data_IF_761985631402
#
_entry.id   IF_761985631402
#
_cell.length_a   1.000
_cell.length_b   1.000
_cell.length_c   1.000
_cell.angle_alpha   90.00
_cell.angle_beta   90.00
_cell.angle_gamma   90.00
#
_symmetry.space_group_name_H-M   'P 1'
#
loop_
_entity.id
_entity.type
_entity.pdbx_description
1 polymer ?
#
# COMPACT_ATOMS: atom_id res chain seq x y z
N UNK A 1 -25.02 16.30 -83.45
CA UNK A 1 -24.77 15.76 -81.96
C UNK A 1 -24.60 15.89 -80.65
N UNK A 2 -25.43 15.74 -79.58
CA UNK A 2 -26.07 15.85 -78.40
C UNK A 2 -25.39 14.43 -77.46
N UNK A 3 -24.61 14.77 -76.82
CA UNK A 3 -23.11 13.70 -75.93
C UNK A 3 -24.30 13.62 -74.61
N UNK A 4 -24.76 12.77 -74.04
CA UNK A 4 -25.57 12.25 -72.68
C UNK A 4 -24.59 11.67 -71.74
N UNK A 5 -24.06 12.10 -71.14
CA UNK A 5 -22.75 11.79 -69.63
C UNK A 5 -24.10 10.80 -68.37
N UNK A 6 -24.36 9.29 -68.81
CA UNK A 6 -25.14 8.77 -67.49
C UNK A 6 -24.01 9.30 -66.39
N UNK A 7 -24.23 9.47 -65.15
CA UNK A 7 -23.69 9.27 -63.67
C UNK A 7 -23.97 8.26 -63.55
N UNK A 8 -22.72 7.31 -63.11
CA UNK A 8 -22.93 5.92 -62.45
C UNK A 8 -22.32 6.62 -60.51
N UNK A 9 -22.97 6.31 -60.22
CA UNK A 9 -22.65 6.76 -57.97
C UNK A 9 -22.66 5.20 -58.41
N UNK A 10 -21.16 5.12 -57.66
CA UNK A 10 -20.44 4.02 -56.79
C UNK A 10 -20.28 4.42 -55.43
N UNK A 11 -21.62 3.53 -54.72
CA UNK A 11 -21.82 3.48 -53.41
C UNK A 11 -20.57 2.61 -52.81
N UNK A 12 -19.95 2.99 -52.05
CA UNK A 12 -18.69 2.90 -51.30
C UNK A 12 -19.63 2.64 -49.96
N UNK A 13 -19.84 1.05 -49.97
CA UNK A 13 -19.66 0.48 -48.92
C UNK A 13 -18.71 0.35 -47.74
N UNK A 14 -18.30 1.63 -46.62
CA UNK A 14 -18.03 1.57 -45.45
C UNK A 14 -17.88 0.16 -44.34
N UNK A 15 -17.78 -0.82 -44.92
CA UNK A 15 -17.89 -1.32 -43.52
C UNK A 15 -16.70 -1.12 -42.50
N UNK A 16 -17.37 -0.09 -41.68
CA UNK A 16 -17.28 -0.20 -40.05
C UNK A 16 -16.33 -1.22 -39.69
N UNK A 17 -15.12 -1.74 -39.36
CA UNK A 17 -15.01 -2.79 -38.79
C UNK A 17 -14.63 -2.31 -37.11
N UNK A 18 -15.37 -2.11 -36.42
CA UNK A 18 -15.57 -1.81 -34.88
C UNK A 18 -14.85 -2.99 -34.77
N UNK A 19 -13.64 -2.74 -34.47
CA UNK A 19 -12.66 -3.94 -33.55
C UNK A 19 -13.04 -3.43 -32.07
N UNK A 20 -14.41 -4.22 -31.48
CA UNK A 20 -14.32 -4.38 -30.36
C UNK A 20 -12.86 -4.23 -29.77
N UNK A 21 -12.82 -3.27 -28.29
CA UNK A 21 -11.78 -3.69 -27.54
C UNK A 21 -11.23 -5.38 -27.33
N UNK A 22 -10.55 -5.57 -27.40
CA UNK A 22 -10.08 -6.64 -27.04
C UNK A 22 -10.67 -7.19 -25.49
N UNK A 23 -11.59 -7.40 -24.89
CA UNK A 23 -11.97 -7.77 -22.91
C UNK A 23 -10.50 -8.58 -23.46
N UNK A 24 -9.15 -8.11 -22.63
CA UNK A 24 -8.38 -8.72 -22.26
C UNK A 24 -9.17 -9.37 -20.52
N UNK A 25 -9.44 -10.43 -20.77
CA UNK A 25 -9.67 -11.34 -19.40
C UNK A 25 -8.32 -11.15 -18.50
N UNK A 26 -9.16 -10.44 -17.45
CA UNK A 26 -8.03 -10.50 -16.22
C UNK A 26 -7.14 -11.82 -16.47
N UNK A 27 -5.86 -11.50 -16.58
CA UNK A 27 -4.66 -12.65 -17.18
C UNK A 27 -5.21 -13.28 -15.86
N UNK A 28 -5.28 -14.82 -15.61
CA UNK A 28 -5.31 -15.19 -13.93
C UNK A 28 -3.92 -14.77 -13.17
N UNK A 29 -4.08 -15.54 -12.11
CA UNK A 29 -2.76 -14.44 -10.92
C UNK A 29 -1.93 -15.31 -11.49
N UNK A 30 -0.63 -14.88 -12.18
CA UNK A 30 0.51 -15.62 -12.60
C UNK A 30 1.97 -15.60 -12.10
N UNK A 31 2.10 -15.28 -10.66
CA UNK A 31 3.03 -14.82 -9.94
C UNK A 31 4.67 -15.38 -11.05
N UNK A 32 5.41 -14.08 -11.47
CA UNK A 32 6.15 -14.54 -12.27
C UNK A 32 7.68 -13.61 -11.67
N UNK A 33 8.85 -14.56 -11.39
CA UNK A 33 10.21 -13.91 -10.85
C UNK A 33 10.82 -13.70 -12.06
N UNK A 34 12.26 -12.93 -12.08
CA UNK A 34 12.76 -13.24 -10.66
C UNK A 34 12.43 -12.61 -9.74
N UNK A 35 11.75 -13.41 -8.09
CA UNK A 35 11.91 -12.62 -6.56
C UNK A 35 12.79 -11.99 -6.14
N UNK A 36 12.78 -11.08 -5.86
CA UNK A 36 13.86 -10.36 -4.65
C UNK A 36 13.28 -11.05 -3.51
N UNK A 37 14.17 -10.72 -2.18
CA UNK A 37 13.68 -10.69 -0.83
C UNK A 37 14.19 -9.39 -0.29
N UNK A 38 13.37 -9.08 0.53
CA UNK A 38 13.26 -7.50 1.53
C UNK A 38 14.54 -7.88 2.00
N UNK A 39 15.38 -6.70 2.02
CA UNK A 39 16.56 -6.01 2.81
C UNK A 39 16.86 -4.53 2.44
N UNK A 40 17.21 -3.83 3.65
CA UNK A 40 17.13 -1.98 3.42
C UNK A 40 18.36 -2.08 2.66
N UNK A 41 18.10 -0.99 1.24
CA UNK A 41 18.94 -0.25 0.67
C UNK A 41 18.09 0.61 -0.18
N UNK A 42 18.49 1.41 -1.16
CA UNK A 42 17.89 2.53 -1.81
C UNK A 42 17.15 1.87 -3.20
N UNK A 43 16.91 -0.06 -3.36
CA UNK A 43 17.11 0.18 -4.82
C UNK A 43 15.37 -0.40 -3.72
N UNK A 44 14.66 -0.06 -5.42
CA UNK A 44 13.04 0.09 -5.20
C UNK A 44 12.65 -1.17 -6.09
N UNK A 45 12.56 -2.23 -5.33
CA UNK A 45 12.09 -3.59 -6.75
C UNK A 45 10.27 -3.38 -7.64
N UNK A 46 10.60 -3.27 -8.38
CA UNK A 46 9.52 -3.71 -9.41
C UNK A 46 7.83 -4.26 -8.41
N UNK A 47 6.81 -4.39 -8.63
CA UNK A 47 5.99 -4.91 -8.12
C UNK A 47 6.13 -6.27 -8.30
N UNK A 48 5.92 -7.02 -9.86
CA UNK A 48 6.34 -7.98 -9.65
C UNK A 48 6.92 -8.99 -9.74
N UNK A 49 8.42 -7.99 -9.26
CA UNK A 49 9.41 -8.68 -8.65
C UNK A 49 9.23 -9.13 -7.20
N UNK A 50 8.01 -8.60 -6.79
CA UNK A 50 8.02 -8.68 -4.94
C UNK A 50 6.62 -9.94 -5.07
N UNK A 51 7.14 -10.63 -4.14
CA UNK A 51 5.72 -11.97 -4.17
C UNK A 51 5.31 -11.65 -2.77
N UNK A 52 3.93 -12.17 -2.21
CA UNK A 52 3.27 -12.74 -1.85
C UNK A 52 2.32 -11.06 -1.26
N UNK A 53 1.97 -10.13 -2.07
CA UNK A 53 1.52 -9.25 -2.10
C UNK A 53 -0.08 -8.82 -2.00
N UNK A 54 -0.77 -8.64 -0.73
CA UNK A 54 -2.21 -8.67 -0.40
C UNK A 54 -2.49 -7.42 -0.35
N UNK A 55 -3.78 -6.85 -0.64
CA UNK A 55 -4.71 -5.57 -0.64
C UNK A 55 -6.19 -5.94 -0.41
N UNK A 56 -6.78 -5.19 0.33
CA UNK A 56 -8.16 -4.91 0.32
C UNK A 56 -8.81 -4.04 -0.81
N UNK A 57 -9.96 -4.47 -1.05
CA UNK A 57 -11.25 -4.04 -1.61
C UNK A 57 -12.61 -4.31 -1.16
N UNK A 58 -13.13 -3.44 -1.49
CA UNK A 58 -14.69 -3.42 -1.26
C UNK A 58 -15.49 -5.08 -1.64
N UNK A 59 -14.79 -5.75 -2.90
CA UNK A 59 -15.13 -6.61 -3.50
C UNK A 59 -14.35 -7.80 -3.29
N UNK A 60 -14.83 -8.35 -3.92
CA UNK A 60 -14.01 -10.19 -4.38
C UNK A 60 -14.17 -10.15 -5.44
N UNK A 61 -12.95 -10.35 -6.05
CA UNK A 61 -12.10 -10.26 -6.91
C UNK A 61 -11.67 -11.57 -7.80
N UNK A 62 -11.92 -12.85 -7.12
CA UNK A 62 -10.83 -13.89 -7.41
C UNK A 62 -11.52 -14.53 -8.92
N UNK A 63 -12.41 -14.81 -9.54
CA UNK A 63 -13.00 -15.69 -10.38
C UNK A 63 -14.23 -14.97 -10.86
N UNK A 64 -15.16 -14.63 -10.09
CA UNK A 64 -16.51 -14.55 -10.44
C UNK A 64 -17.08 -13.13 -11.19
N UNK A 65 -17.66 -12.93 -12.02
CA UNK A 65 -18.12 -11.73 -12.60
C UNK A 65 -19.48 -11.47 -12.82
N UNK A 66 -19.99 -10.32 -12.76
CA UNK A 66 -19.59 -9.17 -11.66
C UNK A 66 -19.34 -9.59 -10.59
N UNK A 67 -18.05 -8.63 -9.80
CA UNK A 67 -17.76 -9.33 -8.55
C UNK A 67 -18.80 -9.11 -7.50
N UNK A 68 -18.49 -10.25 -6.50
CA UNK A 68 -19.39 -10.01 -5.33
C UNK A 68 -18.65 -9.06 -3.94
N UNK A 69 -19.31 -8.43 -3.23
CA UNK A 69 -19.53 -7.52 -2.20
C UNK A 69 -19.19 -8.21 -1.31
N UNK A 70 -17.54 -8.29 -0.86
CA UNK A 70 -17.16 -9.25 0.37
C UNK A 70 -16.17 -8.44 0.55
N UNK A 71 -16.06 -7.29 1.71
CA UNK A 71 -15.13 -6.02 1.91
C UNK A 71 -13.87 -6.61 2.72
N UNK A 72 -14.26 -8.17 3.30
CA UNK A 72 -13.03 -8.54 4.63
C UNK A 72 -12.02 -9.79 3.79
N UNK A 73 -12.83 -9.86 2.27
CA UNK A 73 -11.71 -10.69 1.72
C UNK A 73 -10.64 -9.84 1.29
N UNK A 74 -9.32 -10.77 1.38
CA UNK A 74 -8.32 -9.35 0.84
C UNK A 74 -7.94 -10.66 -0.63
N UNK A 75 -6.88 -9.96 -1.09
CA UNK A 75 -6.64 -10.12 -2.91
C UNK A 75 -5.05 -10.39 -3.08
N UNK A 76 -4.66 -11.06 -3.36
CA UNK A 76 -2.89 -11.75 -3.41
C UNK A 76 -3.11 -10.21 -5.47
N UNK A 77 -1.97 -9.96 -5.22
CA UNK A 77 -1.71 -9.61 -6.93
C UNK A 77 -0.29 -10.17 -7.22
N UNK A 78 -0.02 -10.40 -8.50
CA UNK A 78 0.98 -10.60 -9.17
C UNK A 78 1.57 -9.74 -9.54
N UNK A 79 1.52 -8.38 -9.38
CA UNK A 79 2.12 -7.11 -10.04
C UNK A 79 2.15 -7.04 -11.43
N UNK A 80 0.97 -8.26 -12.22
CA UNK A 80 0.74 -7.93 -13.59
C UNK A 80 -0.79 -7.45 -13.64
N UNK A 81 -1.24 -7.66 -12.82
CA UNK A 81 -2.78 -7.78 -12.13
C UNK A 81 -3.44 -8.27 -12.72
N UNK A 82 -2.79 -10.11 -12.32
CA UNK A 82 -3.75 -11.47 -12.37
C UNK A 82 -3.95 -11.27 -10.51
N UNK A 83 -4.87 -11.63 -10.36
CA UNK A 83 -5.75 -11.52 -8.89
C UNK A 83 -5.81 -12.85 -8.13
N UNK A 84 -5.92 -13.42 -7.22
CA UNK A 84 -6.79 -14.48 -6.79
C UNK A 84 -7.02 -13.99 -5.19
N UNK A 85 -8.02 -14.91 -4.35
CA UNK A 85 -8.23 -14.38 -2.66
C UNK A 85 -7.01 -14.71 -1.70
N UNK A 86 -6.99 -14.18 -1.05
CA UNK A 86 -6.36 -14.23 0.12
C UNK A 86 -6.94 -14.65 1.51
N UNK A 87 -6.58 -14.20 2.77
CA UNK A 87 -7.64 -14.03 4.03
C UNK A 87 -8.93 -13.61 3.52
N UNK A 88 -9.73 -14.40 4.29
CA UNK A 88 -10.95 -13.78 4.61
C UNK A 88 -11.32 -13.70 5.99
N UNK A 89 -11.39 -12.24 6.61
CA UNK A 89 -11.89 -12.15 7.94
C UNK A 89 -13.81 -12.51 8.19
N UNK A 90 -14.14 -12.53 7.84
CA UNK A 90 -15.58 -12.44 7.86
C UNK A 90 -16.18 -14.08 8.94
N UNK A 91 -16.73 -13.34 9.85
CA UNK A 91 -16.97 -13.84 11.04
C UNK A 91 -15.69 -14.52 11.88
N UNK A 92 -14.79 -13.65 11.35
CA UNK A 92 -13.56 -14.37 12.51
C UNK A 92 -13.63 -13.79 14.16
N UNK A 93 -14.43 -12.28 14.19
CA UNK A 93 -14.56 -12.15 15.50
C UNK A 93 -15.93 -12.06 15.87
N UNK A 94 -15.48 -12.79 17.32
CA UNK A 94 -16.81 -13.24 18.70
C UNK A 94 -17.40 -12.19 18.52
N UNK A 95 -18.77 -11.84 18.55
CA UNK A 95 -19.65 -11.26 18.97
C UNK A 95 -19.69 -10.16 18.13
N UNK A 96 -19.52 -10.28 16.76
CA UNK A 96 -19.51 -9.10 15.67
C UNK A 96 -20.85 -9.46 15.21
N UNK A 97 -21.98 -8.73 15.16
CA UNK A 97 -23.47 -8.74 14.32
C UNK A 97 -23.21 -8.24 13.20
N UNK A 98 -22.38 -7.52 12.69
CA UNK A 98 -22.25 -6.77 11.28
C UNK A 98 -21.48 -7.76 10.22
N UNK A 99 -22.29 -7.93 9.33
CA UNK A 99 -21.95 -9.14 8.11
C UNK A 99 -20.72 -9.01 7.29
N UNK A 100 -20.27 -7.69 7.20
CA UNK A 100 -19.11 -7.33 6.27
C UNK A 100 -18.55 -5.46 6.67
N UNK A 101 -17.60 -5.68 6.59
CA UNK A 101 -16.94 -4.20 7.12
C UNK A 101 -15.65 -4.00 6.40
N UNK A 102 -14.98 -3.34 5.65
CA UNK A 102 -14.08 -2.80 4.76
C UNK A 102 -12.81 -2.76 5.92
N UNK A 103 -11.84 -3.82 5.45
CA UNK A 103 -10.78 -3.79 5.72
C UNK A 103 -9.51 -2.51 5.68
N UNK A 104 -9.74 -1.54 6.46
CA UNK A 104 -8.72 -0.30 6.20
C UNK A 104 -7.41 -0.16 6.27
N UNK A 105 -7.02 -1.35 7.07
CA UNK A 105 -5.42 -1.59 6.74
C UNK A 105 -5.02 -2.69 7.30
N UNK A 106 -4.22 -3.23 6.00
CA UNK A 106 -3.29 -4.74 6.16
C UNK A 106 -1.85 -4.40 6.81
N UNK A 107 -1.65 -5.60 7.46
CA UNK A 107 -0.13 -5.54 7.66
C UNK A 107 0.20 -7.01 8.01
N UNK A 108 1.27 -7.62 8.01
CA UNK A 108 1.80 -8.75 8.92
C UNK A 108 2.32 -8.21 10.58
N UNK A 109 2.00 -9.45 11.19
CA UNK A 109 2.56 -9.02 12.55
C UNK A 109 3.65 -8.93 12.87
N UNK A 110 4.46 -9.47 11.36
CA UNK A 110 6.34 -8.63 11.90
C UNK A 110 6.61 -8.50 10.16
N UNK A 111 5.84 -7.44 10.08
CA UNK A 111 6.76 -6.31 8.81
C UNK A 111 8.36 -6.55 8.24
N UNK A 112 8.39 -6.88 7.21
CA UNK A 112 10.05 -7.21 6.99
C UNK A 112 11.13 -6.41 7.00
N UNK A 113 9.98 -4.95 7.10
CA UNK A 113 11.06 -3.70 6.69
C UNK A 113 10.82 -2.45 7.34
N UNK A 114 9.75 -3.10 8.99
CA UNK A 114 9.44 -2.44 9.75
C UNK A 114 10.45 -1.05 9.86
N UNK A 115 11.53 -1.68 10.59
CA UNK A 115 12.39 -0.63 11.45
C UNK A 115 13.78 -0.12 10.24
N UNK A 116 13.45 -0.45 9.61
CA UNK A 116 14.06 0.09 7.88
C UNK A 116 13.52 1.05 7.63
N UNK A 117 12.18 1.44 7.54
CA UNK A 117 11.50 2.66 7.14
C UNK A 117 11.84 3.38 8.06
N UNK A 118 11.36 3.42 9.45
CA UNK A 118 11.82 4.07 10.63
C UNK A 118 13.18 4.30 10.74
N UNK A 119 14.23 3.65 10.38
CA UNK A 119 15.64 4.30 10.51
C UNK A 119 15.59 4.95 8.87
N UNK A 120 14.54 5.22 7.74
CA UNK A 120 15.08 5.97 6.45
C UNK A 120 16.02 4.81 5.67
N UNK A 121 15.96 3.32 5.74
CA UNK A 121 16.67 2.85 4.87
C UNK A 121 15.66 1.54 4.09
N UNK A 122 14.72 1.86 3.77
CA UNK A 122 13.98 1.15 3.00
C UNK A 122 13.04 2.57 2.16
N UNK A 123 12.21 2.01 1.06
CA UNK A 123 11.39 2.83 0.57
C UNK A 123 9.87 2.88 1.47
N UNK A 124 9.46 4.12 1.93
CA UNK A 124 7.89 3.68 2.28
C UNK A 124 7.29 3.17 1.06
N UNK A 125 6.22 2.95 1.37
CA UNK A 125 4.95 2.85 0.24
C UNK A 125 3.65 3.09 0.64
N UNK A 126 2.86 3.80 -0.08
CA UNK A 126 1.78 4.14 0.40
C UNK A 126 0.52 4.40 -0.49
N UNK A 127 -1.06 4.06 -0.37
CA UNK A 127 -1.86 4.72 -1.01
C UNK A 127 -2.36 5.92 -0.22
N UNK A 128 -3.33 6.38 -1.44
CA UNK A 128 -4.30 7.38 -0.32
C UNK A 128 -5.57 7.23 -1.23
N UNK A 129 -6.52 6.79 -0.20
CA UNK A 129 -8.34 6.50 -0.71
C UNK A 129 -8.76 7.75 -1.06
N UNK A 130 -10.15 7.53 -1.08
CA UNK A 130 -11.28 8.82 -1.61
C UNK A 130 -11.76 9.53 -0.43
N UNK A 131 -11.79 10.47 -0.50
CA UNK A 131 -12.20 11.72 0.16
C UNK A 131 -13.65 11.65 0.46
N UNK A 132 -14.19 10.75 -0.07
CA UNK A 132 -15.71 10.75 0.18
C UNK A 132 -16.18 10.99 1.91
N UNK A 133 -15.65 11.70 2.28
CA UNK A 133 -16.43 12.25 3.70
C UNK A 133 -17.98 12.54 2.78
N UNK A 134 -19.16 12.45 3.62
CA UNK A 134 -20.20 12.45 2.93
C UNK A 134 -20.75 13.84 3.55
N UNK A 135 -20.10 14.92 3.63
CA UNK A 135 -20.70 16.08 3.87
C UNK A 135 -20.41 17.57 3.01
N UNK A 136 -19.39 17.38 1.89
CA UNK A 136 -19.55 18.78 1.36
C UNK A 136 -19.45 18.45 -0.60
N UNK A 137 -20.58 19.28 -0.75
CA UNK A 137 -20.45 19.27 -1.96
C UNK A 137 -20.29 20.47 -3.16
N UNK A 138 -19.26 21.06 -2.64
CA UNK A 138 -18.33 22.20 -2.84
C UNK A 138 -17.18 21.82 -3.82
N UNK A 139 -16.67 20.58 -3.89
CA UNK A 139 -15.41 20.40 -4.66
C UNK A 139 -15.60 19.63 -5.69
N UNK A 140 -16.87 19.59 -6.61
CA UNK A 140 -17.12 18.97 -7.48
C UNK A 140 -17.08 20.65 -8.81
N UNK A 141 -15.83 20.31 -9.49
CA UNK A 141 -15.69 21.38 -10.29
C UNK A 141 -14.18 21.76 -11.22
N UNK A 142 -13.63 20.48 -11.06
CA UNK A 142 -12.23 20.84 -11.82
C UNK A 142 -11.90 19.46 -12.67
N UNK A 143 -12.20 19.87 -14.11
CA UNK A 143 -12.25 18.81 -15.10
C UNK A 143 -10.54 18.59 -15.31
N UNK A 144 -9.65 18.41 -14.02
CA UNK A 144 -8.29 17.46 -14.40
C UNK A 144 -8.16 15.77 -13.67
N UNK A 145 -9.15 15.50 -13.65
CA UNK A 145 -9.78 14.25 -12.48
C UNK A 145 -9.01 13.05 -13.08
N UNK A 146 -8.84 12.97 -14.74
CA UNK A 146 -8.27 11.75 -15.50
C UNK A 146 -7.21 10.96 -15.18
N UNK A 147 -6.34 12.14 -14.17
CA UNK A 147 -4.85 11.62 -13.55
C UNK A 147 -5.22 11.67 -12.25
N UNK A 148 -6.48 12.19 -11.33
CA UNK A 148 -6.37 12.09 -10.18
C UNK A 148 -7.03 10.09 -9.55
N UNK A 149 -7.82 9.58 -10.69
CA UNK A 149 -8.52 8.50 -10.22
C UNK A 149 -7.42 7.22 -10.43
N UNK A 150 -6.18 7.68 -11.46
CA UNK A 150 -5.22 6.84 -10.72
C UNK A 150 -4.51 6.49 -9.83
N UNK A 151 -4.03 8.11 -9.11
CA UNK A 151 -3.41 8.10 -8.00
C UNK A 151 -4.54 7.26 -6.80
N UNK A 152 -5.27 7.66 -6.60
CA UNK A 152 -6.15 6.85 -5.76
C UNK A 152 -6.03 5.41 -5.38
N UNK A 153 -5.89 4.69 -6.72
CA UNK A 153 -5.89 2.95 -7.04
C UNK A 153 -4.42 2.81 -7.23
N UNK A 154 -3.76 3.52 -6.68
CA UNK A 154 -2.45 3.53 -6.96
C UNK A 154 -1.78 3.19 -5.72
N UNK A 155 -0.32 2.36 -5.67
CA UNK A 155 0.65 2.55 -4.60
C UNK A 155 1.47 3.41 -5.23
N UNK A 156 1.71 4.46 -4.28
CA UNK A 156 3.02 5.34 -4.29
C UNK A 156 3.83 5.27 -3.15
N UNK A 157 5.33 5.57 -3.50
CA UNK A 157 6.58 5.30 -2.97
C UNK A 157 7.16 7.05 -2.55
N UNK A 158 7.81 6.76 -0.97
CA UNK A 158 8.98 7.60 -1.03
C UNK A 158 10.41 7.17 -0.72
N UNK A 159 11.28 7.40 -1.05
CA UNK A 159 12.51 6.61 -1.25
C UNK A 159 13.04 7.50 -0.33
N UNK A 160 14.30 6.93 -0.08
CA UNK A 160 14.98 6.97 1.56
C UNK A 160 15.57 8.53 1.37
N UNK A 161 15.80 9.02 -0.03
CA UNK A 161 15.89 10.56 -0.30
C UNK A 161 14.86 11.55 -0.87
N UNK A 162 13.71 11.18 -0.51
CA UNK A 162 12.41 12.34 -0.37
C UNK A 162 11.94 12.19 -2.16
N UNK A 163 12.18 11.22 -2.87
CA UNK A 163 11.72 11.39 -4.33
C UNK A 163 10.74 9.98 -4.43
N UNK A 164 9.78 10.64 -4.50
CA UNK A 164 8.52 10.14 -4.95
C UNK A 164 7.90 9.43 -6.60
N UNK A 165 6.81 8.93 -6.68
CA UNK A 165 6.50 8.38 -7.70
C UNK A 165 5.88 6.96 -7.28
N UNK A 166 4.82 6.33 -8.64
CA UNK A 166 4.52 5.23 -8.67
C UNK A 166 5.15 3.81 -8.27
N UNK A 167 5.03 3.29 -7.55
CA UNK A 167 5.69 1.80 -7.15
C UNK A 167 4.44 0.72 -8.17
N UNK A 168 3.22 0.95 -7.91
CA UNK A 168 2.26 -0.07 -8.51
C UNK A 168 1.16 0.65 -9.13
N UNK A 169 1.00 1.02 -10.63
CA UNK A 169 -0.34 1.33 -10.70
C UNK A 169 -1.67 0.43 -11.14
N UNK A 170 -2.81 1.10 -11.14
CA UNK A 170 -3.85 0.21 -10.81
C UNK A 170 -3.95 -0.87 -12.03
N UNK A 171 -3.53 -1.00 -13.27
CA UNK A 171 -3.33 -2.52 -14.09
C UNK A 171 -2.62 -3.30 -13.34
N UNK A 172 -1.34 -2.73 -12.77
CA UNK A 172 -0.35 -3.55 -12.32
C UNK A 172 -0.75 -4.31 -11.24
N UNK A 173 -2.09 -3.63 -10.53
CA UNK A 173 -2.95 -4.44 -9.19
C UNK A 173 -3.77 -5.15 -9.49
N UNK A 174 -5.02 -4.76 -10.59
CA UNK A 174 -5.92 -5.43 -10.99
C UNK A 174 -6.02 -4.84 -12.01
N UNK A 175 -6.22 -5.82 -13.00
CA UNK A 175 -6.54 -5.66 -14.30
C UNK A 175 -7.86 -5.16 -14.90
N UNK A 176 -9.06 -5.50 -13.98
CA UNK A 176 -10.21 -5.20 -13.94
C UNK A 176 -11.04 -3.89 -12.87
N UNK A 177 -9.80 -3.39 -12.55
CA UNK A 177 -9.66 -2.13 -11.85
C UNK A 177 -10.08 -2.27 -10.49
N UNK A 178 -9.02 -1.13 -9.67
CA UNK A 178 -8.92 -1.39 -8.32
C UNK A 178 -10.27 -0.29 -7.70
N UNK A 179 -10.98 -0.58 -6.93
CA UNK A 179 -11.88 0.61 -6.88
C UNK A 179 -11.37 1.77 -5.30
N UNK A 180 -10.70 0.83 -4.07
CA UNK A 180 -10.17 1.45 -3.21
C UNK A 180 -9.00 0.90 -3.08
N UNK A 181 -8.32 1.11 -2.35
CA UNK A 181 -6.65 0.52 -1.71
C UNK A 181 -6.80 0.87 -0.62
N UNK A 182 -7.52 0.27 0.47
CA UNK A 182 -7.41 0.85 1.88
C UNK A 182 -6.52 -0.66 2.94
N UNK A 183 -5.46 -1.01 2.35
CA UNK A 183 -5.18 -1.95 2.67
C UNK A 183 -3.66 -2.85 1.86
N UNK A 184 -2.22 -2.59 2.01
CA UNK A 184 -1.52 -3.48 1.76
C UNK A 184 -0.42 -3.96 2.55
N UNK A 185 -0.18 -5.56 2.19
CA UNK A 185 1.02 -6.20 2.74
C UNK A 185 1.94 -6.47 1.58
N UNK A 186 3.25 -6.37 1.28
CA UNK A 186 3.81 -6.29 0.56
C UNK A 186 4.96 -7.28 0.80
N UNK A 187 5.74 -7.95 1.72
CA UNK A 187 6.65 -8.70 2.12
C UNK A 187 6.26 -10.02 3.13
N UNK A 188 6.03 -11.34 2.62
CA UNK A 188 5.63 -12.05 3.82
C UNK A 188 7.18 -12.02 4.82
N UNK A 189 6.37 -12.37 6.23
CA UNK A 189 7.44 -12.47 7.01
C UNK A 189 8.42 -12.88 6.87
N UNK A 190 9.58 -12.70 6.91
CA UNK A 190 11.25 -13.30 6.54
C UNK A 190 11.42 -13.84 7.64
N UNK A 191 11.07 -14.69 8.34
CA UNK A 191 11.30 -15.28 9.90
C UNK A 191 12.36 -16.91 9.05
N UNK A 192 13.69 -16.77 9.03
CA UNK A 192 14.33 -17.83 8.77
C UNK A 192 14.05 -19.09 9.71
N UNK A 193 13.48 -18.85 10.58
CA UNK A 193 13.78 -19.88 11.72
C UNK A 193 11.91 -20.40 11.73
N UNK A 194 10.90 -19.75 11.58
CA UNK A 194 9.61 -20.38 11.29
C UNK A 194 9.54 -21.73 10.46
N UNK A 195 9.33 -22.63 11.31
CA UNK A 195 8.84 -24.00 10.25
C UNK A 195 7.30 -23.51 9.93
N UNK A 196 6.58 -22.64 10.14
CA UNK A 196 5.22 -21.88 10.44
C UNK A 196 4.28 -21.34 9.08
N UNK A 197 5.36 -20.46 8.60
CA UNK A 197 5.12 -19.51 7.64
C UNK A 197 6.22 -20.66 6.19
N UNK A 198 5.37 -20.43 5.01
CA UNK A 198 6.19 -21.14 4.21
C UNK A 198 7.46 -20.29 3.44
N UNK A 199 8.49 -20.98 2.22
CA UNK A 199 9.72 -20.29 2.11
C UNK A 199 9.14 -19.03 1.85
N UNK A 200 10.29 -17.97 1.48
CA UNK A 200 10.15 -16.64 1.02
C UNK A 200 9.88 -17.00 -0.87
N UNK A 201 9.94 -18.20 -1.27
CA UNK A 201 9.55 -18.77 -2.44
C UNK A 201 8.19 -18.85 -2.45
N UNK A 202 7.21 -18.89 -1.74
CA UNK A 202 6.18 -19.39 -1.62
C UNK A 202 5.69 -17.58 -2.36
N UNK A 203 4.61 -18.25 -3.17
CA UNK A 203 4.09 -16.71 -4.26
C UNK A 203 2.87 -16.28 -3.21
N UNK A 204 2.28 -17.46 -2.22
CA UNK A 204 0.92 -16.66 -1.59
C UNK A 204 1.11 -16.93 -0.25
N UNK A 205 1.86 -17.01 0.66
CA UNK A 205 1.78 -16.97 2.07
C UNK A 205 0.65 -15.99 2.45
N UNK A 206 -0.69 -16.64 3.00
CA UNK A 206 -1.41 -15.78 3.66
C UNK A 206 -0.76 -15.00 5.01
N UNK A 207 -0.66 -14.11 5.00
CA UNK A 207 -0.08 -13.41 6.06
C UNK A 207 -0.18 -12.18 6.52
N UNK A 208 -1.28 -11.62 5.95
CA UNK A 208 -1.61 -10.30 6.64
C UNK A 208 -2.70 -10.18 7.68
N UNK A 209 -1.80 -11.32 8.64
CA UNK A 209 -2.27 -11.66 9.90
C UNK A 209 -3.12 -10.50 11.10
N UNK A 210 -2.75 -9.62 10.83
CA UNK A 210 -3.14 -7.91 11.69
C UNK A 210 -3.85 -6.66 10.43
N UNK A 211 -4.84 -6.84 11.03
CA UNK A 211 -5.98 -5.26 10.32
C UNK A 211 -6.76 -4.50 10.84
N UNK A 212 -7.36 -3.80 9.98
CA UNK A 212 -8.05 -2.70 10.98
C UNK A 212 -9.39 -2.96 10.64
N UNK A 213 -10.41 -1.95 10.53
CA UNK A 213 -11.93 -2.18 10.23
C UNK A 213 -12.29 -0.73 10.02
N UNK A 214 -12.99 -0.27 8.83
CA UNK A 214 -13.72 0.76 8.71
C UNK A 214 -14.70 1.28 10.24
N UNK A 215 -14.34 2.32 10.56
CA UNK A 215 -14.97 3.09 11.70
C UNK A 215 -14.61 2.45 12.90
N UNK A 216 -13.13 1.78 13.25
CA UNK A 216 -12.89 1.01 14.52
C UNK A 216 -14.00 0.46 15.22
N UNK A 217 -14.87 -0.84 15.03
CA UNK A 217 -15.64 -1.25 15.52
C UNK A 217 -16.34 -1.48 16.98
N UNK A 218 -17.25 -0.93 17.33
CA UNK A 218 -17.14 -1.42 18.85
C UNK A 218 -18.23 -2.85 18.52
N UNK A 219 -17.06 -3.52 19.70
CA UNK A 219 -17.90 -5.04 19.79
C UNK A 219 -17.35 -5.58 21.37
N UNK A 220 -18.92 -6.28 21.30
CA UNK A 220 -18.48 -6.41 23.20
C UNK A 220 -18.26 -5.19 24.11
N UNK A 221 -18.48 -3.85 23.63
CA UNK A 221 -18.16 -2.77 24.05
C UNK A 221 -16.77 -2.61 24.27
N UNK A 222 -16.41 -3.12 23.68
CA UNK A 222 -14.79 -2.68 23.06
C UNK A 222 -14.06 -2.18 21.73
N UNK A 223 -13.70 -0.97 21.80
CA UNK A 223 -13.32 -0.06 20.11
C UNK A 223 -12.49 -0.37 19.73
N UNK A 224 -12.12 -1.53 18.84
CA UNK A 224 -10.71 -2.18 18.10
C UNK A 224 -10.23 -1.48 17.38
N UNK A 225 -8.72 -0.94 17.29
CA UNK A 225 -8.31 -0.24 15.73
C UNK A 225 -7.76 -1.32 15.07
N UNK A 226 -6.48 -2.31 15.67
CA UNK A 226 -6.28 -3.38 14.83
C UNK A 226 -6.46 -4.72 16.01
N UNK A 227 -6.81 -5.69 15.04
CA UNK A 227 -7.12 -6.89 15.40
C UNK A 227 -5.72 -7.78 14.79
N UNK A 228 -5.74 -9.15 15.45
CA UNK A 228 -5.15 -10.25 15.34
C UNK A 228 -5.46 -11.14 14.73
N UNK A 229 -5.45 -11.58 13.62
CA UNK A 229 -5.99 -13.34 12.80
C UNK A 229 -5.42 -13.76 13.16
N UNK A 230 -6.05 -15.42 14.11
CA UNK A 230 -5.04 -15.94 13.69
C UNK A 230 -5.51 -17.27 13.00
N UNK A 231 -4.57 -17.17 11.64
CA UNK A 231 -4.95 -18.19 10.57
C UNK A 231 -5.28 -19.63 10.98
N UNK A 232 -4.61 -20.23 12.19
CA UNK A 232 -5.13 -21.61 12.63
C UNK A 232 -6.14 -22.08 13.44
N UNK A 233 -6.60 -20.78 13.98
CA UNK A 233 -7.99 -20.97 14.89
C UNK A 233 -9.03 -20.41 13.98
N UNK A 234 -8.85 -19.06 12.94
CA UNK A 234 -10.01 -18.00 11.81
C UNK A 234 -10.55 -17.52 13.19
N UNK A 235 -9.76 -16.84 14.42
CA UNK A 235 -10.38 -15.83 15.51
C UNK A 235 -9.39 -15.03 15.37
N UNK A 236 -10.29 -14.11 15.11
CA UNK A 236 -9.87 -12.33 15.57
C UNK A 236 -9.80 -12.36 16.96
N UNK A 237 -8.75 -11.90 17.26
CA UNK A 237 -8.46 -11.40 19.03
C UNK A 237 -8.23 -9.77 19.00
N UNK A 238 -8.70 -9.00 19.38
CA UNK A 238 -8.34 -7.35 19.95
C UNK A 238 -6.82 -7.22 20.38
N UNK A 239 -6.62 -6.67 19.37
CA UNK A 239 -4.85 -6.07 19.28
C UNK A 239 -4.68 -5.22 20.14
N UNK A 240 -4.72 -4.01 19.70
CA UNK A 240 -5.01 -2.70 20.04
C UNK A 240 -6.43 -1.96 20.00
N UNK A 241 -6.46 -0.80 21.00
CA UNK A 241 -7.73 -0.43 21.00
C UNK A 241 -7.73 0.98 20.45
N UNK A 242 -8.84 1.63 20.63
CA UNK A 242 -8.91 2.64 19.86
C UNK A 242 -8.85 3.45 20.75
N UNK A 243 -9.17 3.34 22.23
CA UNK A 243 -8.60 4.05 23.31
C UNK A 243 -6.85 4.16 23.62
N UNK A 244 -6.33 3.27 23.21
CA UNK A 244 -4.77 3.16 23.19
C UNK A 244 -3.95 3.87 22.27
N UNK A 245 -4.69 3.86 20.95
CA UNK A 245 -4.60 4.86 20.16
C UNK A 245 -4.71 6.60 21.06
N UNK A 246 -5.66 7.01 21.00
CA UNK A 246 -6.30 8.36 21.47
C UNK A 246 -5.39 8.93 22.61
N UNK A 247 -4.99 7.68 23.48
CA UNK A 247 -3.83 8.02 24.61
C UNK A 247 -2.63 8.13 23.85
N UNK A 248 -1.83 7.51 23.04
CA UNK A 248 -1.17 7.68 22.29
C UNK A 248 -0.40 8.91 21.51
N UNK A 249 -1.93 9.24 20.84
CA UNK A 249 -1.65 10.65 20.01
C UNK A 249 -1.95 11.84 21.14
N UNK A 250 -2.70 11.61 22.11
CA UNK A 250 -3.45 12.65 22.93
C UNK A 250 -1.96 14.13 23.06
N UNK A 251 -0.89 13.83 23.30
CA UNK A 251 0.05 15.33 22.44
C UNK A 251 -0.11 15.81 21.68
N UNK A 252 -0.51 15.35 20.74
CA UNK A 252 -0.64 16.07 19.36
C UNK A 252 -2.38 16.47 19.26
N UNK A 253 -3.12 16.20 20.03
CA UNK A 253 -4.74 16.46 20.16
C UNK A 253 -5.00 17.83 20.92
N UNK A 254 -5.76 18.85 20.15
CA UNK A 254 -5.63 20.36 20.53
C UNK A 254 -6.49 20.47 22.33
N UNK A 255 -5.21 21.07 23.13
CA UNK A 255 -6.31 21.24 24.38
C UNK A 255 -7.42 21.68 24.56
N UNK A 256 -8.21 22.16 23.44
CA UNK A 256 -9.59 22.84 23.44
C UNK A 256 -10.15 21.93 23.08
N UNK A 257 -10.21 20.85 22.33
CA UNK A 257 -11.01 19.47 21.96
C UNK A 257 -11.17 18.95 23.22
N UNK A 258 -12.50 18.82 23.49
CA UNK A 258 -13.44 17.93 24.56
C UNK A 258 -14.04 16.60 24.23
N UNK A 259 -13.86 16.58 22.60
CA UNK A 259 -14.72 14.89 22.92
C UNK A 259 -14.11 14.05 22.92
N UNK A 260 -14.16 12.60 23.06
CA UNK A 260 -13.73 11.12 23.25
C UNK A 260 -12.99 11.21 21.79
N UNK A 261 -11.43 11.20 21.63
CA UNK A 261 -11.02 11.20 20.30
C UNK A 261 -11.53 9.12 20.31
N UNK A 262 -11.51 8.22 21.20
CA UNK A 262 -11.58 6.99 20.42
C UNK A 262 -12.70 7.06 19.80
N UNK A 263 -13.81 7.56 19.57
CA UNK A 263 -14.78 7.26 19.23
C UNK A 263 -15.11 7.85 17.71
N UNK A 264 -13.92 8.60 17.13
CA UNK A 264 -13.76 8.91 15.87
C UNK A 264 -12.91 8.76 15.11
N UNK A 265 -11.70 7.65 15.98
CA UNK A 265 -10.44 7.18 15.09
C UNK A 265 -11.08 6.52 14.41
N UNK A 266 -10.74 5.90 13.35
CA UNK A 266 -10.32 5.14 12.27
C UNK A 266 -9.01 4.63 11.85
N UNK A 267 -8.37 3.63 11.59
CA UNK A 267 -7.04 3.32 11.29
C UNK A 267 -7.28 3.46 10.02
N UNK A 268 -6.42 4.08 8.92
CA UNK A 268 -6.54 3.85 7.10
C UNK A 268 -5.02 2.95 6.99
N UNK A 269 -3.85 2.99 7.49
CA UNK A 269 -2.54 2.53 7.37
C UNK A 269 -2.19 1.66 8.49
N UNK A 270 -1.39 0.73 7.80
CA UNK A 270 -0.91 0.02 9.06
C UNK A 270 0.61 -0.72 8.79
N UNK A 271 1.54 -0.96 9.81
CA UNK A 271 2.44 -1.48 9.25
C UNK A 271 2.99 -1.83 11.36
N UNK A 272 3.27 -3.35 11.61
CA UNK A 272 3.18 -4.50 12.55
C UNK A 272 4.25 -4.92 13.03
N UNK A 273 4.98 -4.73 13.99
CA UNK A 273 6.58 -5.37 14.55
C UNK A 273 6.24 -5.67 16.16
N UNK A 274 5.20 -7.22 16.15
CA UNK A 274 4.70 -7.85 17.33
C UNK A 274 6.20 -8.59 17.82
N UNK A 275 6.97 -8.34 18.37
CA UNK A 275 7.70 -9.10 19.89
C UNK A 275 7.19 -9.67 20.66
N UNK A 276 6.85 -10.67 21.08
CA UNK A 276 6.62 -11.12 22.27
C UNK A 276 5.70 -12.13 22.40
N UNK A 277 4.34 -11.74 23.04
CA UNK A 277 3.22 -13.01 22.79
C UNK A 277 2.64 -12.73 21.54
N UNK A 278 2.70 -13.67 20.31
CA UNK A 278 1.77 -13.31 18.93
C UNK A 278 0.47 -12.98 19.26
N UNK A 279 -0.20 -12.31 18.66
CA UNK A 279 -1.51 -11.24 18.77
C UNK A 279 -1.78 -10.56 20.24
N UNK A 280 -0.84 -10.21 20.86
CA UNK A 280 -1.01 -9.03 21.92
C UNK A 280 0.08 -8.00 22.11
N UNK A 281 -1.40 -6.75 21.87
CA UNK A 281 0.21 -5.85 22.99
C UNK A 281 0.85 -5.32 23.60
N UNK A 282 2.22 -5.59 24.07
CA UNK A 282 2.88 -5.63 25.09
C UNK A 282 4.50 -5.49 24.83
N UNK A 283 5.54 -5.76 25.47
CA UNK A 283 6.30 -5.20 25.69
C UNK A 283 7.44 -5.58 24.17
N UNK A 284 7.85 -4.69 23.59
CA UNK A 284 8.58 -4.95 22.03
C UNK A 284 7.78 -4.82 21.04
N UNK A 285 6.42 -4.51 21.27
CA UNK A 285 5.49 -4.17 19.99
C UNK A 285 6.13 -2.27 19.52
N UNK A 286 5.53 -2.97 18.58
CA UNK A 286 5.67 -1.49 17.41
C UNK A 286 4.75 -0.94 16.66
N UNK A 287 4.11 0.14 15.96
CA UNK A 287 3.15 -0.06 14.73
C UNK A 287 3.78 1.35 13.94
N UNK A 288 3.67 1.54 12.69
CA UNK A 288 2.79 2.64 12.09
C UNK A 288 1.95 2.19 11.90
N UNK A 289 1.41 3.71 11.70
CA UNK A 289 -0.29 3.68 11.70
C UNK A 289 0.01 5.19 10.64
N UNK A 290 -1.35 5.08 9.82
CA UNK A 290 -2.21 6.36 9.55
C UNK A 290 -3.57 6.41 9.82
N UNK A 291 -4.43 7.51 10.13
CA UNK A 291 -5.27 7.81 10.21
C UNK A 291 -6.16 8.54 9.30
N UNK A 292 -7.60 8.06 9.50
CA UNK A 292 -8.64 8.88 8.51
C UNK A 292 -8.94 10.05 9.21
N UNK A 293 -9.02 11.22 8.11
CA UNK A 293 -8.71 12.39 8.91
C UNK A 293 -9.85 13.05 9.77
N UNK A 294 -9.23 13.65 10.47
CA UNK A 294 -9.92 13.72 11.74
C UNK A 294 -10.20 15.79 11.80
N UNK A 295 -11.41 15.88 12.08
CA UNK A 295 -11.95 17.75 12.56
C UNK A 295 -11.54 17.76 13.86
N UNK A 296 -10.76 18.17 14.38
CA UNK A 296 -10.28 18.84 15.62
C UNK A 296 -10.76 19.52 16.30
N UNK A 297 -10.96 20.94 15.03
CA UNK A 297 -11.15 22.64 15.31
C UNK A 297 -12.84 22.73 14.52
N UNK A 298 -13.61 23.70 15.62
CA UNK A 298 -14.63 24.31 15.06
C UNK A 298 -16.27 23.67 15.51
N UNK A 299 -15.70 22.98 16.77
CA UNK A 299 -16.71 22.85 18.04
C UNK A 299 -16.86 24.33 18.03
N UNK A 300 -18.77 24.14 17.72
CA UNK A 300 -19.40 25.49 17.97
C UNK A 300 -19.65 25.36 19.26
N UNK A 301 -19.10 25.98 20.48
CA UNK A 301 -19.47 26.08 22.00
C UNK A 301 -21.17 26.12 22.43
N UNK A 302 -21.55 26.22 21.25
CA UNK A 302 -23.51 25.87 21.93
C UNK A 302 -24.11 24.71 20.23
N UNK A 303 -23.13 24.11 19.58
CA UNK A 303 -23.27 23.21 19.49
C UNK A 303 -21.73 21.84 19.33
N UNK A 304 -21.40 21.26 20.43
CA UNK A 304 -20.59 20.79 20.74
C UNK A 304 -20.71 19.27 19.88
N UNK A 305 -21.26 18.94 18.47
CA UNK A 305 -21.97 17.67 17.96
C UNK A 305 -21.63 18.14 16.66
N UNK A 306 -20.87 19.42 16.20
CA UNK A 306 -20.52 19.57 14.59
C UNK A 306 -19.25 19.43 14.56
N UNK A 307 -18.22 18.86 14.40
CA UNK A 307 -17.39 19.29 13.46
C UNK A 307 -17.84 19.51 12.57
N UNK A 308 -17.18 20.75 12.00
CA UNK A 308 -17.71 21.65 10.86
C UNK A 308 -17.51 21.04 9.70
N UNK A 309 -16.98 20.14 9.56
CA UNK A 309 -16.69 18.97 8.45
C UNK A 309 -15.68 19.42 7.66
N UNK A 310 -14.81 20.13 7.92
CA UNK A 310 -13.91 20.98 6.92
C UNK A 310 -12.63 20.96 7.67
N UNK A 311 -11.98 19.11 6.97
CA UNK A 311 -11.11 19.46 7.31
C UNK A 311 -10.01 20.24 6.43
N UNK A 312 -9.34 21.24 7.04
CA UNK A 312 -8.23 21.91 6.24
C UNK A 312 -7.07 22.20 5.81
N UNK A 313 -6.56 21.07 4.93
CA UNK A 313 -5.51 20.79 4.72
C UNK A 313 -4.46 21.48 5.14
N UNK A 314 -2.94 21.63 5.65
CA UNK A 314 -2.14 21.86 6.07
C UNK A 314 -2.77 23.87 6.70
N UNK A 315 -3.65 23.63 7.40
CA UNK A 315 -3.33 24.82 8.23
C UNK A 315 -3.01 24.44 9.76
N UNK A 316 -2.27 25.04 10.58
CA UNK A 316 -2.09 24.60 11.88
C UNK A 316 -3.32 24.88 13.16
N UNK A 317 -4.59 24.52 12.33
CA UNK A 317 -5.51 24.32 13.26
C UNK A 317 -6.00 23.19 13.94
N UNK A 318 -5.13 22.26 13.86
CA UNK A 318 -4.68 21.18 15.18
C UNK A 318 -5.60 20.15 14.47
N UNK A 319 -6.46 20.35 13.23
CA UNK A 319 -6.90 18.92 12.66
C UNK A 319 -6.00 17.67 12.58
N UNK A 320 -6.27 16.40 11.99
CA UNK A 320 -5.49 15.41 11.50
C UNK A 320 -5.93 14.95 10.05
N UNK A 321 -5.28 15.56 9.50
CA UNK A 321 -5.87 15.75 7.54
C UNK A 321 -5.19 14.37 7.36
N UNK A 322 -5.22 13.27 7.85
CA UNK A 322 -5.17 11.71 7.13
C UNK A 322 -3.86 11.58 6.67
N UNK A 323 -2.43 12.74 6.65
CA UNK A 323 -1.37 12.66 5.85
C UNK A 323 -0.38 12.27 7.26
N UNK A 324 -0.91 12.32 8.23
CA UNK A 324 0.19 11.91 9.45
C UNK A 324 0.43 10.38 9.14
N UNK A 325 2.18 9.85 9.73
CA UNK A 325 2.20 8.24 9.99
C UNK A 325 2.95 8.25 11.33
N UNK A 326 2.54 8.16 12.10
CA UNK A 326 2.76 7.57 13.11
C UNK A 326 4.00 6.66 13.43
N UNK A 327 4.89 6.64 14.05
CA UNK A 327 5.59 5.41 14.86
C UNK A 327 4.97 5.40 16.27
N UNK A 328 4.71 4.55 16.70
CA UNK A 328 4.52 4.45 18.00
C UNK A 328 5.26 2.65 18.43
N UNK A 329 5.04 2.77 19.62
CA UNK A 329 5.64 2.03 20.29
C UNK A 329 5.63 1.31 21.81
N UNK A 330 5.20 0.35 21.95
CA UNK A 330 4.63 -0.10 23.64
C UNK A 330 5.23 0.55 24.43
N UNK A 331 4.02 1.31 25.48
CA UNK A 331 4.74 1.85 26.64
C UNK A 331 5.34 3.31 26.35
N UNK A 332 5.38 3.67 25.35
CA UNK A 332 5.80 5.37 24.72
C UNK A 332 4.93 5.92 23.92
N UNK A 333 4.87 7.39 24.23
CA UNK A 333 4.10 8.41 23.23
C UNK A 333 4.51 8.00 21.90
N UNK A 334 3.14 8.32 20.69
CA UNK A 334 3.16 8.41 19.16
C UNK A 334 4.04 9.48 19.30
N UNK A 335 4.63 9.48 18.12
CA UNK A 335 5.76 10.47 17.32
C UNK A 335 5.58 10.45 15.79
N UNK A 336 5.11 11.34 15.02
CA UNK A 336 5.57 11.61 13.89
C UNK A 336 7.20 10.94 13.02
N UNK A 337 6.47 10.06 12.15
CA UNK A 337 7.84 9.21 11.30
C UNK A 337 8.73 10.72 10.59
N UNK A 338 9.57 10.38 11.04
CA UNK A 338 10.78 10.91 10.07
C UNK A 338 11.00 10.33 9.17
N UNK A 339 10.87 10.43 7.53
CA UNK A 339 11.24 9.46 6.20
C UNK A 339 11.65 10.63 5.39
N UNK A 340 11.90 10.38 4.34
CA UNK A 340 12.30 10.91 2.99
C UNK A 340 12.97 12.19 3.41
N UNK A 341 13.38 12.46 4.26
CA UNK A 341 13.77 13.64 4.41
C UNK A 341 13.36 15.08 5.55
N UNK A 342 11.75 14.76 5.29
CA UNK A 342 11.17 15.39 6.26
C UNK A 342 10.39 14.77 7.52
N UNK A 343 9.20 15.55 8.04
CA UNK A 343 8.72 14.47 9.17
C UNK A 343 6.84 14.50 8.52
N UNK A 344 6.60 13.61 8.32
CA UNK A 344 5.14 12.92 8.26
C UNK A 344 4.04 13.44 9.20
N UNK A 345 4.63 14.89 9.15
CA UNK A 345 3.11 15.30 10.49
C UNK A 345 2.05 16.08 9.48
N UNK A 346 1.01 16.94 10.27
CA UNK A 346 0.03 17.43 9.57
C UNK A 346 0.44 18.58 8.56
N UNK A 347 1.98 19.44 8.94
CA UNK A 347 2.49 20.35 7.72
C UNK A 347 2.77 20.11 6.60
N UNK A 348 3.25 18.25 6.51
CA UNK A 348 3.72 17.84 5.46
C UNK A 348 2.46 17.71 4.38
N UNK A 349 2.13 18.36 3.32
CA UNK A 349 1.03 18.11 2.02
C UNK A 349 1.47 17.16 1.07
N UNK A 350 1.06 15.75 1.96
CA UNK A 350 1.18 14.37 0.69
C UNK A 350 0.67 15.10 -0.64
N UNK A 351 -0.28 15.83 -0.38
CA UNK A 351 -1.09 15.96 -2.23
C UNK A 351 -0.02 16.49 -2.76
N UNK A 352 0.76 17.79 -2.94
CA UNK A 352 1.48 18.59 -3.45
C UNK A 352 3.33 17.62 -3.65
N UNK A 353 3.36 17.32 -2.25
CA UNK A 353 4.51 16.41 -2.59
C UNK A 353 4.60 15.14 -3.50
N UNK A 354 3.59 14.97 -3.47
CA UNK A 354 3.58 13.28 -4.11
C UNK A 354 2.81 13.32 -5.39
N UNK A 355 1.65 13.93 -5.57
CA UNK A 355 1.11 14.28 -6.94
C UNK A 355 -0.33 13.48 -6.82
N UNK A 356 -0.66 12.78 -5.37
CA UNK A 356 -1.87 12.18 -4.76
C UNK A 356 -3.38 12.83 -5.28
N UNK A 357 -4.16 12.26 -4.79
CA UNK A 357 -5.45 13.08 -5.05
C UNK A 357 -5.74 14.12 -3.54
N UNK A 358 -5.34 13.86 -2.22
CA UNK A 358 -5.85 13.94 -1.21
C UNK A 358 -4.40 13.66 -0.22
N UNK A 359 -4.96 14.00 1.31
CA UNK A 359 -3.53 13.69 2.12
C UNK A 359 -4.09 12.18 2.91
N UNK A 360 -5.46 11.98 3.00
CA UNK A 360 -5.81 10.42 3.74
C UNK A 360 -4.86 9.61 3.18
N UNK A 361 -4.02 9.14 4.08
CA UNK A 361 -3.20 7.45 4.04
C UNK A 361 -3.93 6.89 4.04
N UNK A 362 -4.12 5.48 3.01
CA UNK A 362 -5.13 4.52 3.06
C UNK A 362 -4.75 3.18 2.88
N UNK A 363 -3.12 3.05 2.65
CA UNK A 363 -1.99 1.92 3.23
C UNK A 363 -1.17 2.44 3.11
N UNK A 364 -0.13 1.40 3.97
CA UNK A 364 1.19 1.84 4.62
C UNK A 364 1.58 0.39 4.23
N UNK A 365 3.31 0.66 3.78
CA UNK A 365 4.31 -0.55 3.73
C UNK A 365 5.27 -0.03 3.12
N UNK A 366 6.37 -1.11 3.25
CA UNK A 366 7.85 -0.82 2.63
C UNK A 366 8.32 -1.34 1.52
N UNK A 367 9.02 -0.95 0.76
CA UNK A 367 10.11 -1.94 -0.36
C UNK A 367 11.62 -1.40 -0.36
N UNK A 368 12.42 -2.62 -0.31
CA UNK A 368 13.82 -2.24 -0.40
C UNK A 368 14.16 -3.04 -0.83
N UNK A 369 15.34 -2.81 -1.47
CA UNK A 369 16.45 -3.87 -2.17
C UNK A 369 17.57 -3.24 -1.73
N UNK A 370 19.15 -3.96 -1.63
CA UNK A 370 20.14 -3.49 -1.83
C UNK A 370 20.54 -3.20 -3.03
N UNK A 371 21.28 -2.07 -3.44
CA UNK A 371 21.91 -1.76 -4.74
C UNK A 371 22.56 -2.92 -5.29
N UNK A 372 22.47 -3.21 -6.32
CA UNK A 372 23.09 -3.96 -7.29
C UNK A 372 24.90 -3.83 -7.30
N UNK A 373 25.48 -4.66 -6.23
CA UNK A 373 26.78 -4.90 -5.85
C UNK A 373 27.45 -4.93 -7.04
N UNK A 374 28.11 -3.36 -7.55
CA UNK A 374 28.85 -3.15 -8.85
C UNK A 374 30.11 -4.45 -8.71
N UNK A 375 30.47 -5.17 -7.99
CA UNK A 375 31.17 -6.64 -8.31
C UNK A 375 31.40 -7.46 -9.35
N UNK A 376 30.11 -7.39 -10.01
CA UNK A 376 29.95 -8.11 -11.33
C UNK A 376 31.13 -7.35 -12.55
N UNK A 377 30.28 -5.65 -11.94
CA UNK A 377 31.98 -4.87 -12.94
C UNK A 377 33.44 -5.27 -13.01
N UNK A 378 33.31 -5.41 -11.81
CA UNK A 378 35.03 -5.84 -11.36
C UNK A 378 35.52 -7.15 -11.77
N UNK A 379 34.18 -8.04 -11.75
CA UNK A 379 34.71 -9.37 -13.26
C UNK A 379 35.04 -9.32 -13.79
N UNK A 380 34.08 -8.24 -14.44
CA UNK A 380 34.17 -7.81 -16.24
C UNK A 380 35.51 -7.07 -16.82
N UNK A 381 35.91 -6.15 -15.73
CA UNK A 381 37.26 -5.64 -15.90
C UNK A 381 38.07 -6.22 -15.73
N UNK A 382 38.48 -7.73 -14.88
CA UNK A 382 39.34 -8.42 -14.27
C UNK A 382 39.35 -9.44 -15.59
N UNK A 383 38.75 -10.01 -16.04
CA UNK A 383 38.71 -10.95 -17.09
C UNK A 383 39.23 -10.32 -18.85
N UNK A 384 39.10 -9.09 -18.23
CA UNK A 384 39.57 -8.36 -19.36
C UNK A 384 41.29 -7.65 -19.69
N UNK A 385 41.29 -7.87 -18.14
CA UNK A 385 42.97 -7.58 -17.88
C UNK A 385 43.47 -8.60 -18.25
N UNK A 386 43.00 -9.58 -17.77
CA UNK A 386 44.06 -10.58 -17.66
C UNK A 386 43.74 -12.05 -19.51
N UNK A 387 43.00 -11.21 -20.45
CA UNK A 387 43.46 -11.71 -21.56
C UNK A 387 44.27 -10.50 -22.38
N UNK A 388 44.70 -9.70 -22.22
CA UNK A 388 45.19 -8.79 -22.71
C UNK A 388 46.84 -8.48 -22.33
N UNK A 389 47.39 -9.70 -21.56
CA UNK A 389 48.48 -10.21 -20.81
C UNK A 389 49.04 -11.42 -21.67
N UNK A 390 47.75 -12.44 -22.29
CA UNK A 390 48.55 -13.39 -22.79
C UNK A 390 48.96 -13.55 -24.10
N UNK A 391 48.46 -11.70 -24.86
CA UNK A 391 49.16 -11.84 -26.50
C UNK A 391 50.36 -11.39 -26.43
N UNK A 392 51.38 -11.57 -25.51
CA UNK A 392 52.80 -11.21 -25.64
C UNK A 392 54.14 -12.13 -25.20
N UNK A 393 53.65 -13.54 -25.67
CA UNK A 393 54.65 -14.71 -25.50
C UNK A 393 54.71 -15.18 -26.75
N UNK A 394 54.26 -15.15 -27.75
CA UNK A 394 54.57 -15.83 -28.83
C UNK A 394 55.01 -15.17 -29.69
N UNK A 395 56.47 -15.40 -29.92
CA UNK A 395 57.60 -14.90 -30.98
C UNK A 395 58.59 -16.24 -31.02
N UNK A 396 58.02 -16.82 -32.36
CA UNK A 396 58.55 -17.69 -33.18
C UNK A 396 59.95 -17.81 -32.88
N UNK A 397 61.53 -18.76 -32.01
CA UNK A 397 62.59 -18.56 -32.99
C UNK A 397 62.37 -19.27 -33.65
N UNK A 398 63.29 -18.52 -35.10
CA UNK A 398 63.58 -19.58 -36.36
C UNK A 398 64.90 -20.42 -35.33
N UNK A 399 65.16 -21.80 -36.12
CA UNK A 399 65.83 -22.50 -36.25
C UNK A 399 66.94 -22.65 -37.84
N UNK A 400 67.82 -22.10 -37.29
CA UNK A 400 68.95 -21.83 -38.61
C UNK A 400 69.55 -23.45 -38.59
N UNK A 401 68.88 -24.36 -40.04
CA UNK A 401 70.01 -25.41 -40.48
C UNK A 401 71.29 -25.23 -40.58
N UNK A 402 71.92 -26.36 -40.41
CA UNK A 402 73.33 -26.89 -40.93
C UNK A 402 73.45 -28.41 -39.87
#
# INVERSE_FOLDING_TARGET
MKITHKLLFSSWLLLGVTVAPSQVLAGPFVPQGPFVQPAPGPGIPWPKNVPGKEYSDRFDKDTQEPPVLDPEQNIYWDGNGGRQDAFDYSGSRAGDTVTAREVDALANHQDALFWDVIANRAALLFSTGSTVVPANPLFVGNIAYNQLGIHEKSVLFESIGGGTGFWATPPQIDQEGVNDLDGLEVWSSVSPTSSQYPSPADPTPDDADMYSLLGDPLINGIRTSVWYYNPITQISNSYITAGQIATAISPFIPPTYTGDIANILDLDGLMVFDQGSVGQWDQGDAILFSLMPIDLVGQDPNNPSILDGVITPNVNGGDIDGGEIWSWRFGQAAQFLFHGGHLWDTAFNVRQATGAVNENIDALEAVAVPEPSTFLSLLTLGTLGAASTLKRKLKSSKTSEN
#
